data_IF_138060699055
#
_entry.id   IF_138060699055
#
_cell.length_a   1.000
_cell.length_b   1.000
_cell.length_c   1.000
_cell.angle_alpha   90.00
_cell.angle_beta   90.00
_cell.angle_gamma   90.00
#
_symmetry.space_group_name_H-M   'P 1'
#
loop_
_entity.id
_entity.type
_entity.pdbx_description
1 polymer ?
#
# COMPACT_ATOMS: atom_id res chain seq x y z
N UNK A 1 -1.51 -20.21 -5.14
CA UNK A 1 -2.91 -19.36 -5.93
C UNK A 1 -2.71 -19.38 -7.61
N UNK A 2 -3.62 -19.74 -8.29
CA UNK A 2 -3.09 -19.36 -10.14
C UNK A 2 -3.58 -17.22 -10.07
N UNK A 3 -2.77 -16.49 -10.65
CA UNK A 3 -2.71 -14.98 -10.76
C UNK A 3 -3.20 -15.16 -12.56
N UNK A 4 -4.02 -15.80 -12.88
CA UNK A 4 -4.38 -15.89 -14.04
C UNK A 4 -5.74 -16.11 -14.15
N UNK A 5 -6.43 -15.42 -14.87
CA UNK A 5 -7.43 -15.38 -14.43
C UNK A 5 -8.85 -14.76 -13.99
N UNK A 6 -8.30 -13.93 -13.72
CA UNK A 6 -8.70 -12.87 -11.81
C UNK A 6 -8.95 -11.70 -12.33
N UNK A 7 -10.36 -11.23 -11.68
CA UNK A 7 -10.14 -9.97 -11.55
C UNK A 7 -9.86 -9.13 -10.31
N UNK A 8 -9.06 -7.87 -10.89
CA UNK A 8 -8.34 -7.17 -9.65
C UNK A 8 -8.54 -6.11 -9.53
N UNK A 9 -9.05 -4.95 -7.95
CA UNK A 9 -9.20 -3.81 -8.40
C UNK A 9 -7.62 -3.87 -7.59
N UNK A 10 -7.40 -2.34 -8.06
CA UNK A 10 -5.71 -1.67 -7.21
C UNK A 10 -6.07 -0.17 -6.82
N UNK A 11 -5.84 0.17 -5.67
CA UNK A 11 -6.19 1.65 -5.29
C UNK A 11 -4.83 2.45 -5.46
N UNK A 12 -4.65 3.18 -6.10
CA UNK A 12 -3.78 3.80 -6.17
C UNK A 12 -2.99 3.57 -7.34
N UNK A 13 -3.59 3.46 -8.70
CA UNK A 13 -2.90 2.32 -9.28
C UNK A 13 -2.00 3.84 -10.65
N UNK A 14 -2.42 5.35 -10.12
CA UNK A 14 -1.91 5.83 -11.09
C UNK A 14 -0.25 6.23 -10.98
N UNK A 15 0.78 5.26 -10.14
CA UNK A 15 1.98 5.48 -10.05
C UNK A 15 2.57 4.24 -9.71
N UNK A 16 3.95 3.81 -9.43
CA UNK A 16 4.75 3.57 -8.09
C UNK A 16 4.62 2.00 -7.68
N UNK A 17 4.14 1.14 -7.07
CA UNK A 17 3.50 -0.02 -7.15
C UNK A 17 2.12 -0.29 -7.77
N UNK A 18 1.70 0.50 -8.06
CA UNK A 18 0.07 0.56 -8.33
C UNK A 18 0.40 0.58 -9.72
N UNK A 19 0.92 0.97 -9.82
CA UNK A 19 1.27 0.92 -11.90
C UNK A 19 2.42 0.00 -11.93
N UNK A 20 2.83 -0.43 -11.62
CA UNK A 20 3.52 -1.62 -11.34
C UNK A 20 2.58 -2.63 -11.48
N UNK A 21 2.17 -3.17 -10.63
CA UNK A 21 0.92 -4.09 -10.47
C UNK A 21 -0.01 -4.46 -11.53
N UNK A 22 -0.49 -3.16 -12.07
CA UNK A 22 -1.40 -3.09 -12.73
C UNK A 22 -0.94 -3.77 -14.54
N UNK A 23 0.27 -3.18 -14.61
CA UNK A 23 1.47 -3.06 -15.76
C UNK A 23 1.25 -5.21 -15.87
N UNK A 24 2.13 -5.33 -14.66
CA UNK A 24 2.17 -7.32 -14.62
C UNK A 24 1.12 -8.20 -14.63
N UNK A 25 -0.22 -7.22 -14.15
CA UNK A 25 -1.15 -8.01 -13.64
C UNK A 25 -2.04 -8.97 -15.17
N UNK A 26 -2.05 -7.72 -16.16
CA UNK A 26 -2.39 -7.14 -17.15
C UNK A 26 -1.64 -8.37 -18.10
N UNK A 27 -0.55 -8.03 -18.12
CA UNK A 27 0.86 -9.23 -18.96
C UNK A 27 0.42 -10.69 -18.30
N UNK A 28 -0.30 -11.02 -17.60
CA UNK A 28 -0.50 -12.48 -16.66
C UNK A 28 -1.81 -12.90 -16.99
N UNK A 29 -2.78 -11.96 -17.98
CA UNK A 29 -3.76 -12.37 -18.53
C UNK A 29 -5.30 -12.14 -17.32
N UNK A 30 -4.96 -11.37 -16.85
CA UNK A 30 -6.36 -10.60 -15.37
C UNK A 30 -6.84 -9.53 -15.87
N UNK A 31 -8.24 -9.72 -16.03
CA UNK A 31 -8.78 -8.12 -15.75
C UNK A 31 -8.33 -7.29 -14.75
N UNK A 32 -7.88 -6.08 -15.13
CA UNK A 32 -7.29 -5.15 -13.89
C UNK A 32 -8.04 -3.54 -13.78
N UNK A 33 -8.74 -3.71 -12.71
CA UNK A 33 -9.14 -1.92 -12.48
C UNK A 33 -8.05 -1.42 -11.30
N UNK A 34 -7.94 -0.34 -12.05
CA UNK A 34 -7.20 0.67 -11.03
C UNK A 34 -7.97 1.93 -10.68
N UNK A 35 -7.92 2.60 -9.28
CA UNK A 35 -8.24 3.59 -9.26
C UNK A 35 -7.43 4.51 -8.57
N UNK A 36 -7.96 5.96 -8.22
CA UNK A 36 -7.20 7.07 -8.01
C UNK A 36 -7.83 8.52 -8.24
N UNK A 37 -7.80 9.68 -7.19
CA UNK A 37 -8.23 10.59 -7.23
C UNK A 37 -8.30 11.74 -8.28
N UNK A 38 -7.30 11.29 -9.61
CA UNK A 38 -6.85 12.31 -10.61
C UNK A 38 -7.21 11.42 -11.52
N UNK A 39 -8.18 12.29 -12.28
CA UNK A 39 -8.74 11.93 -13.16
C UNK A 39 -7.34 11.57 -14.39
N UNK A 40 -6.91 12.69 -14.85
CA UNK A 40 -5.86 13.14 -16.03
C UNK A 40 -4.72 12.20 -15.84
N UNK A 41 -4.56 11.92 -14.60
CA UNK A 41 -3.09 10.34 -14.43
C UNK A 41 -3.88 9.45 -14.53
N UNK A 42 -5.01 8.61 -14.62
CA UNK A 42 -5.98 7.77 -14.47
C UNK A 42 -5.90 7.49 -16.33
N UNK A 43 -6.40 8.66 -16.65
CA UNK A 43 -6.83 8.61 -18.25
C UNK A 43 -5.09 8.49 -18.71
N UNK A 44 -4.23 9.16 -17.83
CA UNK A 44 -2.20 9.26 -18.61
C UNK A 44 -2.15 7.12 -18.76
N UNK A 45 -2.27 6.69 -17.36
CA UNK A 45 -1.89 5.48 -17.14
C UNK A 45 -3.05 4.46 -18.26
N UNK A 46 -4.22 4.93 -18.42
CA UNK A 46 -5.11 4.13 -19.68
C UNK A 46 -4.85 4.20 -20.60
N UNK A 47 -3.89 5.39 -21.50
CA UNK A 47 -3.09 5.54 -22.78
C UNK A 47 -2.12 4.68 -22.88
N UNK A 48 -1.40 4.44 -21.23
CA UNK A 48 0.02 3.68 -21.49
C UNK A 48 -0.43 2.23 -21.16
N UNK A 49 -1.42 2.07 -20.68
CA UNK A 49 -2.31 0.29 -20.57
C UNK A 49 -3.74 0.16 -21.15
N UNK A 50 -3.57 0.18 -22.56
CA UNK A 50 -5.02 0.10 -22.94
C UNK A 50 -5.75 -0.51 -22.48
N UNK A 51 -5.80 -1.77 -22.14
CA UNK A 51 -6.55 -2.75 -21.50
C UNK A 51 -6.84 -2.46 -20.12
N UNK A 52 -6.69 -1.47 -19.23
CA UNK A 52 -6.90 -1.54 -17.76
C UNK A 52 -8.31 -0.88 -17.88
N UNK A 53 -9.01 -0.93 -16.58
CA UNK A 53 -10.34 -0.09 -16.54
C UNK A 53 -9.37 0.55 -15.17
N UNK A 54 -10.54 2.20 -15.20
CA UNK A 54 -9.95 3.28 -14.51
C UNK A 54 -11.26 4.09 -13.97
N UNK A 55 -11.27 3.96 -12.77
CA UNK A 55 -12.37 4.20 -11.95
C UNK A 55 -11.95 5.55 -11.13
N UNK A 56 -12.32 6.84 -11.47
CA UNK A 56 -12.16 7.64 -10.25
C UNK A 56 -12.53 7.58 -8.87
N UNK A 57 -11.64 7.69 -7.85
CA UNK A 57 -12.11 7.60 -6.60
C UNK A 57 -11.12 7.71 -5.57
N UNK A 58 -11.80 8.64 -4.29
CA UNK A 58 -10.62 8.94 -3.55
C UNK A 58 -11.26 7.63 -2.39
N UNK A 59 -10.30 7.06 -1.83
CA UNK A 59 -10.16 6.11 -0.09
C UNK A 59 -10.48 6.81 0.95
N UNK A 60 -10.12 8.19 0.36
CA UNK A 60 -10.81 9.12 2.00
C UNK A 60 -12.44 8.94 2.01
N UNK A 61 -13.13 9.67 1.08
CA UNK A 61 -14.45 9.90 0.90
C UNK A 61 -14.97 8.71 0.97
N UNK A 62 -16.23 8.62 2.11
CA UNK A 62 -17.01 7.48 2.01
C UNK A 62 -17.89 7.27 0.85
N UNK A 63 -18.88 8.15 0.75
CA UNK A 63 -19.60 8.00 -0.98
C UNK A 63 -18.88 7.52 -2.07
N UNK A 64 -17.14 7.95 -2.40
CA UNK A 64 -16.85 7.49 -3.45
C UNK A 64 -16.60 6.30 -3.37
N UNK A 65 -16.25 5.59 -1.73
CA UNK A 65 -15.94 4.07 -1.51
C UNK A 65 -17.01 3.55 -1.96
N UNK A 66 -18.55 4.03 -1.36
CA UNK A 66 -19.48 2.96 -1.57
C UNK A 66 -19.80 2.87 -3.48
N UNK A 67 -19.68 3.91 -3.98
CA UNK A 67 -20.07 4.43 -5.41
C UNK A 67 -19.22 2.96 -6.23
N UNK A 68 -18.02 3.28 -5.88
CA UNK A 68 -17.10 2.17 -6.50
C UNK A 68 -17.53 1.21 -6.32
N UNK A 69 -17.62 0.34 -5.02
CA UNK A 69 -18.38 -0.54 -4.96
C UNK A 69 -19.38 -1.25 -5.41
N UNK A 70 -20.04 -0.01 -5.60
CA UNK A 70 -21.27 -0.64 -6.79
C UNK A 70 -20.99 -0.84 -8.01
N UNK A 71 -19.80 0.47 -8.70
CA UNK A 71 -19.62 0.22 -9.89
C UNK A 71 -18.85 -0.92 -10.39
N UNK A 72 -18.04 -1.18 -9.47
CA UNK A 72 -17.52 -2.56 -9.61
C UNK A 72 -18.38 -3.82 -9.25
N UNK A 73 -18.78 -3.76 -8.36
CA UNK A 73 -19.40 -5.04 -8.41
C UNK A 73 -20.87 -5.84 -9.23
N UNK A 74 -21.25 -4.61 -10.05
CA UNK A 74 -21.92 -4.61 -11.35
C UNK A 74 -21.49 -4.63 -12.63
N UNK A 75 -20.13 -4.23 -12.76
CA UNK A 75 -19.35 -3.99 -13.96
C UNK A 75 -18.39 -5.44 -14.33
N UNK A 76 -18.21 -5.75 -12.89
CA UNK A 76 -17.05 -6.96 -12.93
C UNK A 76 -17.35 -7.61 -11.85
N UNK A 77 -18.49 -8.62 -11.87
CA UNK A 77 -18.90 -9.03 -10.50
C UNK A 77 -18.18 -10.25 -10.34
N UNK A 78 -17.17 -10.83 -10.99
CA UNK A 78 -15.78 -11.92 -10.79
C UNK A 78 -15.14 -11.26 -9.93
N UNK A 79 -14.80 -10.09 -9.81
CA UNK A 79 -14.03 -9.35 -8.68
C UNK A 79 -14.03 -10.24 -7.94
N UNK A 80 -12.15 -10.45 -7.51
CA UNK A 80 -11.95 -11.74 -6.62
C UNK A 80 -10.44 -11.50 -5.48
N UNK A 81 -9.64 -10.17 -6.48
CA UNK A 81 -8.67 -9.91 -5.52
C UNK A 81 -8.73 -8.19 -5.42
N UNK A 82 -8.55 -7.49 -3.98
CA UNK A 82 -8.44 -6.09 -3.47
C UNK A 82 -7.26 -6.24 -3.62
N UNK A 83 -6.67 -5.16 -3.89
CA UNK A 83 -5.03 -4.43 -3.41
C UNK A 83 -4.98 -3.06 -2.86
N UNK A 84 -5.20 -2.90 -1.18
CA UNK A 84 -5.06 -1.78 -0.91
C UNK A 84 -3.42 -1.01 -1.01
N UNK A 85 -3.33 -0.41 -2.01
CA UNK A 85 -1.97 0.07 -1.88
C UNK A 85 -2.04 1.97 -2.26
N UNK A 86 -3.36 1.81 -2.44
CA UNK A 86 -3.21 3.85 -1.79
C UNK A 86 -2.68 4.61 -0.93
N UNK A 87 -1.50 5.28 -1.02
CA UNK A 87 -1.14 6.01 0.23
C UNK A 87 -0.27 6.94 -0.23
N UNK A 88 -0.37 7.72 0.85
CA UNK A 88 0.76 8.88 1.19
C UNK A 88 1.58 9.09 2.38
N UNK A 89 3.36 9.73 2.12
CA UNK A 89 3.77 9.75 3.02
C UNK A 89 4.46 10.89 3.13
N UNK A 90 4.20 12.10 4.29
CA UNK A 90 4.98 13.49 4.10
C UNK A 90 6.65 13.36 5.34
N UNK A 91 7.19 14.07 4.96
CA UNK A 91 8.08 14.88 6.18
C UNK A 91 7.35 15.54 7.11
N UNK A 92 7.51 15.67 8.54
CA UNK A 92 6.68 16.06 9.17
C UNK A 92 7.69 16.51 10.72
N UNK A 93 7.85 17.73 10.35
CA UNK A 93 8.61 18.40 12.35
C UNK A 93 7.35 18.26 13.05
N UNK A 94 7.41 17.70 13.72
CA UNK A 94 6.34 18.00 15.44
C UNK A 94 6.85 19.30 16.11
N UNK A 95 7.84 20.01 15.98
CA UNK A 95 8.22 20.92 16.71
C UNK A 95 7.70 22.15 15.55
N UNK A 96 7.37 21.97 15.05
CA UNK A 96 6.55 23.02 14.34
C UNK A 96 4.86 22.90 14.13
N UNK A 97 4.01 23.77 14.28
CA UNK A 97 2.84 23.90 14.73
C UNK A 97 2.11 23.21 13.00
N UNK A 98 1.18 23.05 13.26
CA UNK A 98 0.58 21.94 12.30
C UNK A 98 -0.52 22.64 12.02
N UNK A 99 -1.56 21.95 10.74
CA UNK A 99 -2.93 22.05 11.00
C UNK A 99 -3.55 20.87 11.41
N UNK A 100 -4.51 20.95 12.18
CA UNK A 100 -5.07 19.77 13.29
C UNK A 100 -5.78 19.11 12.13
N UNK A 101 -6.36 19.51 10.87
CA UNK A 101 -6.79 19.19 9.99
C UNK A 101 -6.19 18.20 8.47
N UNK A 102 -5.34 19.04 8.45
CA UNK A 102 -4.64 17.71 8.04
C UNK A 102 -3.27 17.16 8.16
N UNK A 103 -3.21 16.97 9.49
CA UNK A 103 -2.10 16.42 10.42
C UNK A 103 -2.46 14.97 9.96
N UNK A 104 -3.30 14.77 10.50
CA UNK A 104 -3.93 13.30 10.32
C UNK A 104 -4.31 12.41 8.78
N UNK A 105 -4.23 13.30 7.85
CA UNK A 105 -4.28 13.14 6.55
C UNK A 105 -3.55 12.00 6.08
N UNK A 106 -2.41 11.15 6.45
CA UNK A 106 -2.01 10.16 6.14
C UNK A 106 -2.86 8.88 7.09
N UNK A 107 -2.96 9.41 8.28
CA UNK A 107 -3.95 8.07 8.68
C UNK A 107 -5.37 8.03 7.99
N UNK A 108 -5.99 8.62 7.21
CA UNK A 108 -7.25 8.61 6.35
C UNK A 108 -6.43 8.25 5.16
N UNK A 109 -5.82 8.39 4.57
CA UNK A 109 -5.61 7.35 2.99
C UNK A 109 -5.07 6.30 3.50
N UNK A 110 -3.52 6.32 4.59
CA UNK A 110 -3.16 4.90 4.41
C UNK A 110 -3.75 3.92 5.67
N UNK A 111 -4.63 4.12 5.97
CA UNK A 111 -5.37 2.97 7.12
C UNK A 111 -6.98 3.35 7.19
N UNK A 112 -7.38 4.98 7.51
CA UNK A 112 -8.75 4.30 7.19
C UNK A 112 -9.51 3.96 5.63
N UNK A 113 -9.02 4.28 5.04
CA UNK A 113 -8.81 4.29 3.83
C UNK A 113 -9.14 2.41 3.09
N UNK A 114 -8.21 1.96 3.61
CA UNK A 114 -8.01 0.01 3.35
C UNK A 114 -9.27 -0.58 4.08
N UNK A 115 -9.73 0.10 5.45
CA UNK A 115 -10.61 -0.72 6.24
C UNK A 115 -11.92 -0.05 5.31
N UNK A 116 -11.98 0.86 5.23
CA UNK A 116 -13.83 1.12 4.24
C UNK A 116 -13.82 -0.01 3.27
N UNK A 117 -12.27 0.16 2.19
CA UNK A 117 -12.20 -0.78 0.99
C UNK A 117 -12.53 -2.38 1.22
N UNK A 118 -11.91 -2.67 2.33
CA UNK A 118 -12.13 -3.92 2.91
C UNK A 118 -13.24 -4.17 3.41
N UNK A 119 -14.00 -3.43 4.45
CA UNK A 119 -15.31 -3.29 4.55
C UNK A 119 -16.53 -3.30 3.69
N UNK A 120 -16.51 -2.55 2.27
CA UNK A 120 -17.19 -2.48 1.48
C UNK A 120 -17.19 -3.46 0.52
N UNK A 121 -15.78 -4.33 0.21
CA UNK A 121 -15.54 -5.35 -0.44
C UNK A 121 -15.75 -6.49 -0.03
N UNK A 122 -16.07 -6.71 1.05
CA UNK A 122 -16.17 -8.20 1.46
C UNK A 122 -17.28 -8.83 1.35
N UNK A 123 -18.28 -8.10 1.41
CA UNK A 123 -19.58 -9.25 1.42
C UNK A 123 -19.47 -9.60 -0.19
N UNK A 124 -18.98 -9.40 -1.11
CA UNK A 124 -18.95 -9.45 -2.22
C UNK A 124 -17.57 -11.11 -2.68
N UNK A 125 -16.75 -10.25 -1.90
CA UNK A 125 -15.53 -11.01 -1.67
C UNK A 125 -16.00 -12.48 -1.20
N UNK A 126 -16.33 -12.33 -0.10
CA UNK A 126 -16.79 -13.63 0.45
C UNK A 126 -17.53 -14.69 -0.20
N UNK A 127 -18.33 -14.26 -2.07
CA UNK A 127 -18.99 -15.12 -2.38
C UNK A 127 -17.77 -15.61 -3.55
N UNK A 128 -16.89 -15.10 -3.68
CA UNK A 128 -15.88 -15.26 -4.43
C UNK A 128 -15.32 -16.37 -4.61
N UNK A 129 -14.70 -17.54 -5.24
CA UNK A 129 -13.85 -18.14 -5.10
C UNK A 129 -12.27 -17.66 -5.01
N UNK A 130 -11.41 -18.35 -4.47
CA UNK A 130 -9.57 -17.68 -4.28
C UNK A 130 -9.70 -16.30 -4.12
N UNK A 131 -10.79 -15.70 -3.31
CA UNK A 131 -10.88 -14.50 -2.70
C UNK A 131 -9.36 -13.71 -2.14
N UNK A 132 -8.40 -12.94 -2.73
CA UNK A 132 -7.62 -12.50 -1.53
C UNK A 132 -7.79 -10.67 -1.32
N UNK A 133 -7.35 -10.41 -0.58
CA UNK A 133 -7.11 -9.00 -0.13
C UNK A 133 -5.21 -8.87 0.32
N UNK A 134 -4.82 -8.13 -0.49
CA UNK A 134 -3.63 -7.55 0.15
C UNK A 134 -3.56 -6.10 0.63
N UNK A 135 -3.13 -6.17 1.38
CA UNK A 135 -2.66 -5.06 1.98
C UNK A 135 -1.31 -4.47 2.04
N UNK A 136 -1.19 -3.37 1.33
CA UNK A 136 0.75 -2.76 1.04
C UNK A 136 0.70 -1.61 2.24
N UNK A 137 1.35 -2.66 3.30
CA UNK A 137 2.40 -1.63 4.37
C UNK A 137 3.61 -1.42 3.90
N UNK A 138 4.53 -1.27 5.08
CA UNK A 138 6.31 -0.76 4.62
C UNK A 138 6.60 -1.39 5.94
N UNK A 139 8.05 -1.39 5.55
CA UNK A 139 9.16 -1.58 6.13
C UNK A 139 9.01 -0.64 7.86
N UNK A 140 8.73 0.56 7.40
CA UNK A 140 8.27 1.69 8.18
C UNK A 140 7.05 1.29 9.28
N UNK A 141 6.35 0.19 9.34
CA UNK A 141 5.77 -0.51 9.94
C UNK A 141 6.15 -1.32 11.13
N UNK A 142 7.27 -1.35 11.19
CA UNK A 142 8.01 -2.35 11.93
C UNK A 142 8.77 -1.52 12.72
N UNK A 143 9.22 -0.17 13.02
CA UNK A 143 9.56 0.58 13.69
C UNK A 143 9.60 2.19 13.53
N UNK A 144 9.57 3.26 14.55
CA UNK A 144 9.39 4.28 14.23
C UNK A 144 10.38 4.63 13.01
N UNK A 145 9.62 5.93 12.49
CA UNK A 145 10.38 6.67 11.54
C UNK A 145 10.29 7.82 11.33
N UNK A 146 11.07 8.54 12.56
CA UNK A 146 11.14 10.07 12.92
C UNK A 146 10.83 11.22 11.97
N UNK A 147 11.48 11.31 11.10
CA UNK A 147 11.38 12.26 9.91
C UNK A 147 9.58 11.77 9.16
N UNK A 148 8.47 11.08 9.59
CA UNK A 148 7.55 10.61 9.11
C UNK A 148 6.88 9.83 9.97
N UNK A 149 6.35 10.48 10.98
CA UNK A 149 5.72 9.88 12.17
C UNK A 149 4.14 9.33 12.01
N UNK A 150 3.73 10.24 10.95
CA UNK A 150 2.03 9.53 10.84
C UNK A 150 2.40 8.91 9.78
N UNK A 151 3.26 8.90 8.61
CA UNK A 151 3.12 7.72 8.15
C UNK A 151 3.08 6.42 8.76
N UNK A 152 4.54 6.40 9.53
CA UNK A 152 5.01 4.97 10.26
C UNK A 152 3.60 4.72 11.25
N UNK A 153 2.58 5.54 12.20
CA UNK A 153 2.25 5.46 12.66
C UNK A 153 0.38 4.68 11.79
N UNK A 154 0.52 5.40 10.77
CA UNK A 154 -0.93 4.82 9.78
C UNK A 154 -0.29 3.46 9.34
N UNK A 155 0.42 3.09 8.47
CA UNK A 155 1.64 1.55 7.86
C UNK A 155 1.56 0.90 9.57
N UNK A 156 2.18 1.10 10.44
CA UNK A 156 2.11 0.66 11.64
C UNK A 156 0.53 -0.10 11.86
N UNK A 157 -0.29 0.96 12.09
CA UNK A 157 -2.38 0.63 12.36
C UNK A 157 -2.59 -0.55 11.13
N UNK A 158 -2.37 -0.15 9.83
CA UNK A 158 -2.65 -1.04 9.06
C UNK A 158 -2.12 -2.45 9.19
N UNK A 159 -0.71 -2.64 9.51
CA UNK A 159 -0.39 -3.94 9.70
C UNK A 159 -0.89 -4.67 11.04
N UNK A 160 -1.31 -3.87 11.89
CA UNK A 160 -1.83 -4.11 13.02
C UNK A 160 -3.30 -5.00 12.43
N UNK A 161 -3.71 -3.77 11.98
CA UNK A 161 -5.72 -4.38 11.07
C UNK A 161 -5.15 -5.50 10.31
N UNK A 162 -4.43 -5.51 9.64
CA UNK A 162 -4.06 -6.78 8.86
C UNK A 162 -3.92 -8.09 9.49
N UNK A 163 -3.49 -7.82 10.46
CA UNK A 163 -3.36 -9.18 11.34
C UNK A 163 -4.42 -9.66 11.36
N UNK A 164 -4.81 -8.80 12.37
CA UNK A 164 -6.38 -9.12 12.70
C UNK A 164 -7.51 -9.64 12.01
N UNK A 165 -7.80 -9.06 10.93
CA UNK A 165 -8.68 -9.31 9.68
C UNK A 165 -7.75 -10.58 9.23
N UNK A 166 -6.94 -10.92 9.40
CA UNK A 166 -6.51 -12.45 8.80
C UNK A 166 -7.16 -13.26 9.67
N UNK A 167 -7.21 -13.17 10.70
CA UNK A 167 -7.71 -13.96 12.18
C UNK A 167 -9.23 -14.24 12.17
N UNK A 168 -9.81 -13.18 11.92
CA UNK A 168 -11.39 -12.96 11.64
C UNK A 168 -11.43 -13.88 10.46
N UNK A 169 -11.14 -13.98 8.98
CA UNK A 169 -11.46 -14.41 8.17
C UNK A 169 -10.92 -15.89 7.60
N UNK A 170 -10.11 -15.97 9.02
CA UNK A 170 -9.18 -17.69 8.84
C UNK A 170 -10.63 -18.54 8.05
N UNK A 171 -11.29 -18.88 8.07
CA UNK A 171 -12.50 -19.80 8.29
C UNK A 171 -13.60 -19.22 6.85
N UNK A 172 -13.36 -18.32 6.03
CA UNK A 172 -13.34 -17.55 5.10
C UNK A 172 -12.82 -18.06 3.91
N UNK A 173 -13.41 -18.27 2.73
CA UNK A 173 -12.16 -18.44 1.70
C UNK A 173 -11.60 -17.25 0.89
N UNK A 174 -11.21 -16.24 1.96
CA UNK A 174 -10.57 -15.08 2.06
C UNK A 174 -8.73 -15.50 2.45
N UNK A 175 -7.97 -14.95 1.24
CA UNK A 175 -6.78 -15.00 1.64
C UNK A 175 -6.52 -13.70 2.15
N UNK A 176 -5.94 -13.26 3.52
CA UNK A 176 -5.35 -11.85 3.95
C UNK A 176 -3.94 -11.95 3.83
N UNK A 177 -3.39 -10.95 3.05
CA UNK A 177 -2.10 -10.83 2.50
C UNK A 177 -1.30 -9.32 2.83
N UNK A 178 -0.12 -9.58 3.50
CA UNK A 178 0.63 -8.28 3.64
C UNK A 178 2.01 -8.34 2.71
N UNK A 179 1.88 -7.08 2.04
CA UNK A 179 3.21 -7.28 1.56
C UNK A 179 3.53 -5.89 2.36
N UNK A 180 5.04 -5.91 2.68
CA UNK A 180 5.97 -5.62 3.66
C UNK A 180 7.06 -4.48 3.05
N UNK A 181 6.69 -3.48 2.27
CA UNK A 181 7.32 -2.60 0.90
C UNK A 181 8.78 -2.10 1.92
N UNK A 182 9.89 -2.60 1.38
CA UNK A 182 11.21 -1.78 1.98
C UNK A 182 11.06 -0.45 0.68
N UNK A 183 12.13 0.75 1.42
CA UNK A 183 12.47 1.65 0.72
C UNK A 183 12.65 1.50 -1.00
N UNK A 184 11.73 2.48 -1.92
CA UNK A 184 11.62 2.20 -2.91
C UNK A 184 12.09 3.20 -4.05
N UNK A 185 12.26 3.13 -5.17
CA UNK A 185 12.71 4.14 -5.91
C UNK A 185 11.49 4.57 -6.53
N UNK A 186 10.48 5.24 -5.91
CA UNK A 186 8.99 5.84 -6.60
C UNK A 186 9.05 7.27 -5.97
N UNK A 187 7.91 7.81 -6.39
CA UNK A 187 7.61 10.01 -6.10
C UNK A 187 7.48 9.90 -4.57
N UNK A 188 7.26 8.84 -4.36
CA UNK A 188 6.89 8.98 -3.17
C UNK A 188 8.15 9.12 -1.82
N UNK A 189 9.11 9.06 -2.22
CA UNK A 189 10.52 8.83 -1.64
C UNK A 189 11.52 10.25 -2.43
N UNK A 190 10.81 11.06 -3.23
CA UNK A 190 11.70 11.66 -3.93
C UNK A 190 11.96 12.88 -2.83
N UNK A 191 11.36 13.41 -1.94
CA UNK A 191 11.11 14.41 -0.96
C UNK A 191 12.08 14.14 -0.07
N UNK A 192 12.48 12.89 0.11
CA UNK A 192 13.63 12.31 1.03
C UNK A 192 15.16 12.57 0.59
N UNK A 193 15.61 13.01 -0.96
CA UNK A 193 16.60 12.22 -1.43
C UNK A 193 17.89 13.45 -1.26
N UNK A 194 16.88 14.65 -0.74
CA UNK A 194 18.24 15.53 0.04
C UNK A 194 18.01 15.79 1.47
N UNK A 195 17.74 15.10 1.95
CA UNK A 195 17.90 14.53 3.23
C UNK A 195 19.05 14.18 4.24
N UNK A 196 19.63 14.15 5.13
CA UNK A 196 20.63 13.91 5.75
C UNK A 196 20.60 12.60 5.71
N UNK A 197 21.56 11.65 5.38
CA UNK A 197 21.69 9.96 6.00
C UNK A 197 20.61 9.23 4.86
N UNK A 198 19.97 9.92 3.66
CA UNK A 198 19.25 9.11 2.51
C UNK A 198 20.42 8.60 2.03
N UNK A 199 20.10 7.18 2.08
CA UNK A 199 21.21 6.81 0.79
C UNK A 199 20.24 6.04 -0.27
N UNK A 200 20.27 6.13 -1.30
CA UNK A 200 19.53 5.86 -2.93
C UNK A 200 19.77 4.49 -3.22
N UNK A 201 20.95 3.60 -3.00
CA UNK A 201 21.77 2.62 -2.58
C UNK A 201 20.90 1.82 -1.82
N UNK A 202 20.11 1.82 -0.80
CA UNK A 202 18.70 1.14 -0.21
C UNK A 202 17.38 1.12 -0.86
N UNK A 203 17.32 1.89 -1.87
CA UNK A 203 16.11 2.06 -2.74
C UNK A 203 16.17 0.23 -3.19
N UNK A 204 14.76 -0.47 -3.91
CA UNK A 204 14.54 -1.57 -4.58
C UNK A 204 13.43 -0.82 -5.40
N UNK A 205 14.04 -1.36 -6.77
CA UNK A 205 13.17 -0.80 -8.18
C UNK A 205 11.23 -1.02 -7.71
N UNK A 206 10.07 -0.62 -7.51
CA UNK A 206 9.11 -1.05 -7.59
C UNK A 206 8.93 -1.94 -8.29
N UNK A 207 9.36 -2.43 -9.82
CA UNK A 207 9.02 -4.08 -10.41
C UNK A 207 9.40 -5.03 -9.47
N UNK A 208 10.85 -4.75 -8.77
CA UNK A 208 11.27 -6.48 -7.99
C UNK A 208 10.08 -6.29 -6.93
N UNK A 209 10.09 -5.13 -6.31
CA UNK A 209 9.04 -5.28 -4.73
C UNK A 209 7.30 -6.40 -5.38
N UNK A 210 6.99 -5.66 -6.82
CA UNK A 210 5.98 -6.20 -7.21
C UNK A 210 6.02 -7.75 -7.75
N UNK A 211 7.22 -8.19 -7.49
CA UNK A 211 7.66 -9.45 -8.76
C UNK A 211 7.62 -9.93 -7.17
N UNK A 212 8.02 -9.39 -5.99
CA UNK A 212 8.04 -10.46 -5.11
C UNK A 212 6.85 -10.81 -4.40
N UNK A 213 5.72 -9.69 -4.52
CA UNK A 213 4.68 -9.65 -4.30
C UNK A 213 3.85 -10.97 -5.11
N UNK A 214 3.64 -10.64 -6.50
CA UNK A 214 3.28 -11.41 -6.94
C UNK A 214 3.70 -13.13 -7.14
N UNK A 215 4.86 -13.35 -6.70
CA UNK A 215 5.58 -14.23 -6.26
C UNK A 215 4.95 -15.23 -4.84
N UNK A 216 4.62 -14.29 -3.82
CA UNK A 216 3.86 -14.59 -2.59
C UNK A 216 2.71 -14.48 -2.76
N UNK A 217 1.96 -13.89 -3.76
CA UNK A 217 0.16 -14.32 -3.72
C UNK A 217 0.40 -15.97 -4.13
N UNK A 218 1.30 -15.96 -5.14
CA UNK A 218 1.51 -17.18 -5.93
C UNK A 218 1.40 -18.22 -5.22
N UNK A 219 2.30 -18.26 -4.03
CA UNK A 219 2.68 -19.19 -2.77
C UNK A 219 2.04 -19.28 -1.55
N UNK A 220 0.94 -18.13 -1.34
CA UNK A 220 -0.07 -18.42 -0.63
C UNK A 220 0.63 -17.63 0.75
N UNK A 221 1.64 -16.88 0.67
CA UNK A 221 2.16 -16.46 1.78
C UNK A 221 1.83 -15.00 2.56
N UNK A 222 0.78 -15.20 3.60
CA UNK A 222 0.57 -14.38 4.53
C UNK A 222 1.26 -12.93 4.89
N UNK A 223 2.69 -13.27 4.82
CA UNK A 223 3.21 -12.16 5.18
C UNK A 223 4.55 -12.44 3.67
N UNK A 224 4.78 -10.99 3.06
CA UNK A 224 5.79 -10.60 2.21
C UNK A 224 6.48 -9.81 2.42
N UNK A 225 7.91 -10.34 2.64
CA UNK A 225 9.19 -9.28 2.77
C UNK A 225 10.50 -9.09 2.04
N UNK A 226 9.86 -8.03 0.91
CA UNK A 226 11.15 -8.47 -0.31
C UNK A 226 12.51 -7.38 0.30
N UNK A 227 13.71 -7.38 0.06
CA UNK A 227 15.18 -7.15 0.19
C UNK A 227 14.79 -6.97 1.91
N UNK A 228 15.64 -5.47 1.87
CA UNK A 228 16.31 -5.00 3.45
C UNK A 228 14.47 -5.14 4.45
N UNK A 229 13.13 -5.33 3.81
CA UNK A 229 12.25 -5.66 4.86
C UNK A 229 12.49 -6.79 5.77
N UNK A 230 13.19 -8.10 4.97
CA UNK A 230 13.09 -8.85 5.70
C UNK A 230 14.62 -8.67 6.92
N UNK A 231 15.16 -8.01 6.84
CA UNK A 231 16.55 -7.23 7.79
C UNK A 231 15.73 -6.64 8.93
N UNK A 232 15.06 -5.89 8.50
CA UNK A 232 14.15 -4.90 9.43
C UNK A 232 13.16 -5.16 10.01
N UNK A 233 12.18 -6.85 9.90
CA UNK A 233 11.94 -7.28 10.65
C UNK A 233 12.64 -8.19 11.75
N UNK A 234 13.59 -8.98 11.38
CA UNK A 234 14.81 -9.11 12.26
C UNK A 234 15.19 -8.30 13.48
N UNK A 235 15.70 -7.27 13.11
CA UNK A 235 16.32 -6.05 13.37
C UNK A 235 15.44 -5.08 14.33
N UNK A 236 14.23 -4.74 13.89
CA UNK A 236 12.65 -4.36 14.87
C UNK A 236 12.82 -5.13 15.95
N UNK A 237 13.20 -6.89 16.27
CA UNK A 237 13.14 -7.59 17.66
C UNK A 237 13.97 -7.24 18.25
N UNK A 238 15.58 -7.56 17.54
CA UNK A 238 16.39 -7.63 18.51
C UNK A 238 17.07 -6.71 18.62
N UNK A 239 17.26 -5.23 18.22
CA UNK A 239 17.59 -4.28 18.29
C UNK A 239 17.14 -3.25 18.23
N UNK A 240 15.83 -2.98 18.63
CA UNK A 240 14.72 -2.00 18.87
C UNK A 240 15.04 -0.52 18.87
N UNK A 241 15.77 -0.63 20.20
CA UNK A 241 16.99 0.66 20.74
C UNK A 241 17.81 1.06 19.67
N UNK A 242 18.57 0.68 18.91
CA UNK A 242 19.48 0.65 17.85
C UNK A 242 19.04 1.27 16.71
N UNK A 243 18.03 0.67 16.43
CA UNK A 243 17.06 0.76 15.10
C UNK A 243 16.23 1.99 14.89
N UNK A 244 15.59 2.67 16.39
CA UNK A 244 15.19 3.46 16.56
C UNK A 244 16.15 5.26 16.34
N UNK A 245 17.55 4.85 17.44
CA UNK A 245 18.51 6.17 17.33
C UNK A 245 18.78 5.70 16.08
N UNK A 246 19.07 5.11 14.89
CA UNK A 246 19.20 5.00 13.12
C UNK A 246 18.51 6.07 12.87
N UNK A 247 16.77 5.67 13.24
CA UNK A 247 16.39 6.44 11.92
C UNK A 247 15.91 8.00 12.65
N UNK A 248 16.59 8.56 14.00
CA UNK A 248 16.50 10.04 13.98
C UNK A 248 17.60 10.58 13.70
N UNK A 249 18.91 9.87 13.02
CA UNK A 249 19.48 10.32 11.96
C UNK A 249 19.36 11.29 10.72
N UNK A 250 18.08 10.41 10.29
CA UNK A 250 18.15 10.75 8.82
C UNK A 250 16.59 11.75 8.87
N UNK A 251 17.32 13.12 8.02
CA UNK A 251 16.54 14.41 8.12
C UNK A 251 16.53 14.99 9.51
N UNK A 252 17.68 14.72 10.41
CA UNK A 252 17.94 15.44 12.12
C UNK A 252 17.93 16.71 11.62
N UNK A 253 18.33 17.60 10.63
CA UNK A 253 18.40 18.89 10.22
C UNK A 253 16.96 19.19 9.83
N UNK A 254 16.33 18.84 9.02
CA UNK A 254 14.93 19.27 8.74
C UNK A 254 14.28 19.08 9.99
N UNK A 255 14.12 18.17 10.90
CA UNK A 255 13.65 17.93 12.36
C UNK A 255 13.75 18.43 13.30
N UNK A 256 15.02 19.18 13.30
CA UNK A 256 15.48 20.26 14.77
C UNK A 256 15.73 21.54 14.07
N UNK A 257 16.00 21.99 12.83
CA UNK A 257 16.26 23.52 12.69
C UNK A 257 18.02 23.75 12.80
N UNK A 258 18.80 23.20 12.11
CA UNK A 258 19.56 23.60 11.86
C UNK A 258 20.51 24.13 10.92
#
# INVERSE_FOLDING_TARGET
MNLQNNTILITGGTGGFGYAFASKLLAMGNTVIITGRNEEKLQEVKRRLPEVHVIQSDVTQVEDVKNLHHQVTQQFPDLNILINNAGEMRKISLQQEQDLNDITREVEINLMGPIRMVQAFLPHLKKQKNAVILNVTSGIALLPFAISPIYGASKSGLRSYTQALRVQLKNTGIKVMELVAPGSSTSLNDKFKSEDGFNPKMLMAPEKIVDAAIKGIQKNKDEIFPGLAKVMRIMSRLAPKLMISQSGKMGASFMYGN
#
